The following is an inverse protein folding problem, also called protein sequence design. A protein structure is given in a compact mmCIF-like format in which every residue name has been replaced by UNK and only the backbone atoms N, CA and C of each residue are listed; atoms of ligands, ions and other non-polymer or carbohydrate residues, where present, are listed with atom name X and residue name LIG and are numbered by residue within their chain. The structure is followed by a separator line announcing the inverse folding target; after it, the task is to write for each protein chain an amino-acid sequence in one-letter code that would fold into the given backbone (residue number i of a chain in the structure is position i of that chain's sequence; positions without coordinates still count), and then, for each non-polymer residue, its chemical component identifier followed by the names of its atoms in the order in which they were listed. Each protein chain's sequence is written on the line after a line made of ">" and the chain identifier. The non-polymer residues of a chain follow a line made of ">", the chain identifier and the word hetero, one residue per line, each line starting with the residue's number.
data_IF_110150361369
#
_entry.id   IF_110150361369
#
_cell.length_a   1.000
_cell.length_b   1.000
_cell.length_c   1.000
_cell.angle_alpha   90.00
_cell.angle_beta   90.00
_cell.angle_gamma   90.00
#
_symmetry.space_group_name_H-M   'P 1'
#
loop_
_entity.id
_entity.type
_entity.pdbx_description
1 polymer ?
#
# COMPACT_ATOMS: atom_id res chain seq x y z
N UNK A 1 -10.48 -3.61 -32.45
CA UNK A 1 -9.17 -3.63 -31.31
C UNK A 1 -9.39 -3.06 -29.75
N UNK A 2 -9.54 -4.02 -28.98
CA UNK A 2 -10.04 -3.74 -27.32
C UNK A 2 -9.30 -2.82 -27.09
N UNK A 3 -9.81 -1.40 -26.85
CA UNK A 3 -8.73 -0.44 -25.81
C UNK A 3 -9.06 -0.86 -24.35
N UNK A 4 -8.11 -1.98 -24.02
CA UNK A 4 -7.72 -2.55 -22.45
C UNK A 4 -7.68 -1.42 -22.03
N UNK A 5 -9.13 -1.41 -20.83
CA UNK A 5 -9.61 -0.39 -20.36
C UNK A 5 -8.94 -0.90 -19.13
N UNK A 6 -7.67 -0.49 -18.98
CA UNK A 6 -7.10 -0.07 -17.76
C UNK A 6 -7.73 0.85 -16.81
N UNK A 7 -8.55 0.81 -16.55
CA UNK A 7 -9.44 1.19 -15.52
C UNK A 7 -8.61 1.91 -14.42
N UNK A 8 -7.81 3.21 -14.78
CA UNK A 8 -7.48 3.67 -13.85
C UNK A 8 -8.89 3.95 -12.75
N UNK A 9 -8.13 4.07 -11.73
CA UNK A 9 -9.06 4.23 -10.64
C UNK A 9 -9.68 5.76 -10.20
N UNK A 10 -10.34 5.60 -10.84
CA UNK A 10 -11.37 7.22 -11.59
C UNK A 10 -12.33 7.36 -10.21
N UNK A 11 -12.83 6.29 -10.08
CA UNK A 11 -14.35 6.19 -8.69
C UNK A 11 -13.41 6.79 -8.11
N UNK A 12 -15.03 7.54 -7.06
CA UNK A 12 -14.50 8.31 -6.05
C UNK A 12 -13.95 7.51 -4.80
N UNK A 13 -13.01 9.02 -4.54
CA UNK A 13 -11.66 8.10 -3.10
C UNK A 13 -12.84 7.86 -1.85
N UNK A 14 -12.92 6.24 -1.86
CA UNK A 14 -13.20 5.91 -0.24
C UNK A 14 -12.55 5.72 0.73
N UNK A 15 -12.69 6.83 1.81
CA UNK A 15 -12.01 5.81 2.73
C UNK A 15 -12.19 4.76 3.61
N UNK A 16 -11.47 4.12 3.79
CA UNK A 16 -11.77 2.23 4.47
C UNK A 16 -10.75 2.51 5.82
N UNK A 17 -11.67 1.81 7.05
CA UNK A 17 -11.05 1.72 8.03
C UNK A 17 -10.61 0.10 7.90
N UNK A 18 -9.59 -0.20 8.26
CA UNK A 18 -8.71 -1.41 8.01
C UNK A 18 -8.21 -1.82 9.77
N UNK A 19 -9.06 -2.68 10.64
CA UNK A 19 -7.97 -3.56 11.47
C UNK A 19 -6.97 -4.11 11.49
N UNK A 20 -5.49 -4.16 11.77
CA UNK A 20 -4.78 -5.01 11.51
C UNK A 20 -3.93 -5.76 12.70
N UNK A 21 -3.90 -7.02 12.97
CA UNK A 21 -3.43 -7.53 14.05
C UNK A 21 -1.99 -6.70 14.83
N UNK A 22 -1.68 -6.92 16.09
CA UNK A 22 -0.31 -6.70 16.60
C UNK A 22 0.63 -6.70 15.84
N UNK A 23 1.05 -8.09 15.26
CA UNK A 23 1.94 -8.70 14.66
C UNK A 23 2.20 -8.28 13.58
N UNK A 24 1.24 -7.67 12.38
CA UNK A 24 1.19 -7.32 11.23
C UNK A 24 1.87 -5.71 11.26
N UNK A 25 1.00 -4.90 12.45
CA UNK A 25 1.40 -4.01 12.60
C UNK A 25 3.20 -3.67 13.10
N UNK A 26 3.73 -4.31 14.37
CA UNK A 26 4.49 -4.22 14.67
C UNK A 26 5.77 -4.64 13.31
N UNK A 27 5.71 -5.54 11.92
CA UNK A 27 6.22 -5.64 11.23
C UNK A 27 5.99 -4.31 10.64
N UNK A 28 5.13 -3.83 10.31
CA UNK A 28 4.93 -2.33 9.34
C UNK A 28 5.93 -1.43 9.97
N UNK A 29 5.97 -1.44 10.97
CA UNK A 29 7.00 -0.12 12.17
C UNK A 29 8.15 -0.51 12.09
N UNK A 30 8.81 -1.78 11.89
CA UNK A 30 10.46 -2.52 11.35
C UNK A 30 10.45 -1.94 10.41
N UNK A 31 9.48 -2.49 9.10
CA UNK A 31 10.12 -2.11 7.99
C UNK A 31 9.83 -0.83 7.69
N UNK A 32 9.07 0.74 8.53
CA UNK A 32 9.49 1.42 8.51
C UNK A 32 11.12 2.39 8.99
N UNK A 33 11.43 1.19 9.93
CA UNK A 33 12.36 2.42 10.52
C UNK A 33 13.11 1.72 9.78
N UNK A 34 13.43 0.45 8.97
CA UNK A 34 14.53 0.07 8.32
C UNK A 34 14.93 1.34 6.92
N UNK A 35 13.63 1.34 6.03
CA UNK A 35 13.41 2.10 5.17
C UNK A 35 14.10 3.41 5.80
N UNK A 36 13.56 4.33 6.54
CA UNK A 36 14.85 5.35 7.12
C UNK A 36 15.93 5.33 7.04
N UNK A 37 16.47 4.39 7.59
CA UNK A 37 17.91 3.95 7.85
C UNK A 37 18.58 3.59 6.66
N UNK A 38 17.71 3.07 5.37
CA UNK A 38 18.61 2.57 4.24
C UNK A 38 18.40 4.05 3.18
N UNK A 39 17.59 4.77 3.32
CA UNK A 39 16.76 5.58 2.54
C UNK A 39 16.50 7.10 3.21
N UNK A 40 17.50 7.74 4.09
CA UNK A 40 17.06 8.95 4.62
C UNK A 40 16.68 10.25 4.29
N UNK A 41 16.55 10.00 3.11
CA UNK A 41 16.68 11.55 1.93
C UNK A 41 15.18 11.29 1.60
N UNK A 42 14.65 10.13 1.31
CA UNK A 42 13.26 9.82 0.75
C UNK A 42 11.99 9.88 1.76
N UNK A 43 11.15 10.39 1.36
CA UNK A 43 9.77 10.12 2.45
C UNK A 43 9.30 9.43 3.10
N UNK A 44 9.32 8.87 4.27
CA UNK A 44 8.87 7.95 4.82
C UNK A 44 7.30 7.41 4.66
N UNK A 45 7.09 6.25 3.90
CA UNK A 45 5.73 5.95 3.50
C UNK A 45 4.72 5.84 4.52
N UNK A 46 3.63 6.64 4.79
CA UNK A 46 2.85 6.28 5.54
C UNK A 46 1.65 4.89 5.64
N UNK A 47 1.26 4.12 6.79
CA UNK A 47 0.96 3.18 6.80
C UNK A 47 -0.18 2.75 6.34
N UNK A 48 -1.48 4.02 5.92
CA UNK A 48 -2.10 3.78 5.26
C UNK A 48 -1.92 3.54 3.40
N UNK A 49 -0.74 3.94 3.17
CA UNK A 49 -0.24 3.83 1.73
C UNK A 49 0.57 2.43 1.47
N UNK A 50 1.29 1.53 2.60
CA UNK A 50 1.50 0.54 2.66
C UNK A 50 0.51 -0.35 2.48
N UNK A 51 -0.78 0.00 3.73
CA UNK A 51 -1.62 -0.74 2.80
C UNK A 51 -2.02 -1.12 1.91
N UNK A 52 -2.67 0.14 1.19
CA UNK A 52 -3.21 0.04 -0.38
C UNK A 52 -2.24 -0.31 -1.02
N UNK A 53 -0.75 -0.21 -1.08
CA UNK A 53 0.07 -0.71 -2.28
C UNK A 53 0.40 -2.38 -1.92
N UNK A 54 -0.06 -3.06 -1.08
CA UNK A 54 -0.23 -4.28 -0.63
C UNK A 54 -1.49 -4.87 -0.71
N UNK A 55 -2.56 -4.18 -0.60
CA UNK A 55 -4.09 -4.68 -1.60
C UNK A 55 -4.04 -4.40 -2.85
N UNK A 56 -3.50 -3.55 -3.42
CA UNK A 56 -3.07 -3.41 -5.02
C UNK A 56 -2.44 -4.41 -5.70
N UNK A 57 -1.34 -4.75 -5.11
CA UNK A 57 -0.46 -5.66 -5.47
C UNK A 57 -1.07 -7.02 -5.28
N UNK A 58 -2.10 -7.55 -4.51
CA UNK A 58 -2.68 -8.83 -3.99
C UNK A 58 -3.61 -8.69 -4.99
N UNK A 59 -4.58 -7.36 -5.88
CA UNK A 59 -5.54 -7.61 -6.38
C UNK A 59 -4.95 -7.82 -7.92
N UNK A 60 -3.45 -7.50 -8.54
CA UNK A 60 -2.76 -6.96 -9.68
C UNK A 60 -2.56 -8.48 -9.75
N UNK A 61 -2.15 -9.53 -8.72
CA UNK A 61 -1.96 -11.24 -8.54
C UNK A 61 -2.99 -12.00 -8.64
N UNK A 62 -4.20 -11.72 -8.63
CA UNK A 62 -5.43 -12.20 -8.76
C UNK A 62 -6.12 -12.38 -9.95
N UNK A 63 -5.75 -11.88 -10.89
CA UNK A 63 -5.70 -11.93 -12.57
C UNK A 63 -5.07 -13.40 -12.97
#
# INVERSE_FOLDING_TARGET
>A
MDNEQHSLNLGEVKGASVYLDAATMQRIKQYRIRQLKEHPDKPLVGGPMLVRFAVNQWLDGAE
#
